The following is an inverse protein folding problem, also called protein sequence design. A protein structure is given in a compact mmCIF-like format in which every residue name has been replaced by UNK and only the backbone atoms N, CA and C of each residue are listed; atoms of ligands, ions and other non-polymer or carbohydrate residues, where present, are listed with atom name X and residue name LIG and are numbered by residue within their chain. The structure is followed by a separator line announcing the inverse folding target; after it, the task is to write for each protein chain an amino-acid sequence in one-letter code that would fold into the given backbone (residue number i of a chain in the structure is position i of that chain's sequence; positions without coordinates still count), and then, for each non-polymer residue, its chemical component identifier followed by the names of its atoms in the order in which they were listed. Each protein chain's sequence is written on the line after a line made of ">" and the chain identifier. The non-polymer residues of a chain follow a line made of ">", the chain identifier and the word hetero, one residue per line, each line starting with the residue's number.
data_IF_448291948667
#
_entry.id   IF_448291948667
#
_cell.length_a   1.000
_cell.length_b   1.000
_cell.length_c   1.000
_cell.angle_alpha   90.00
_cell.angle_beta   90.00
_cell.angle_gamma   90.00
#
_symmetry.space_group_name_H-M   'P 1'
#
loop_
_entity.id
_entity.type
_entity.pdbx_description
1 polymer ?
#
# COMPACT_ATOMS: atom_id res chain seq x y z
N UNK A 1 -27.47 11.77 -17.76
CA UNK A 1 -26.76 12.47 -16.83
C UNK A 1 -25.13 12.17 -17.18
N UNK A 2 -24.33 13.10 -17.74
CA UNK A 2 -22.79 13.15 -17.91
C UNK A 2 -22.20 12.80 -16.23
N UNK A 3 -21.45 11.52 -16.44
CA UNK A 3 -20.39 11.04 -16.03
C UNK A 3 -19.14 11.47 -16.44
N UNK A 4 -19.26 12.57 -16.24
CA UNK A 4 -18.10 13.44 -16.95
C UNK A 4 -16.78 13.16 -15.94
N UNK A 5 -15.87 12.34 -16.32
CA UNK A 5 -14.74 12.14 -16.42
C UNK A 5 -13.66 13.03 -14.92
N UNK A 6 -13.53 12.58 -14.04
CA UNK A 6 -12.69 12.47 -12.64
C UNK A 6 -11.95 11.17 -13.30
N UNK A 7 -10.93 11.29 -13.74
CA UNK A 7 -10.01 10.26 -13.52
C UNK A 7 -9.68 10.21 -11.93
N UNK A 8 -10.36 9.37 -11.31
CA UNK A 8 -10.06 9.17 -9.82
C UNK A 8 -8.84 8.52 -9.62
N UNK A 9 -7.99 9.05 -8.76
CA UNK A 9 -6.28 8.57 -7.95
C UNK A 9 -6.86 7.15 -8.30
N UNK A 10 -5.98 6.50 -8.63
CA UNK A 10 -6.09 4.96 -8.86
C UNK A 10 -4.68 4.39 -8.24
N UNK A 11 -4.24 3.13 -8.58
CA UNK A 11 -3.05 2.61 -8.22
C UNK A 11 -2.62 2.17 -9.36
N UNK A 12 -1.23 2.33 -9.48
CA UNK A 12 -0.21 2.09 -10.51
C UNK A 12 0.32 0.73 -10.44
N UNK A 13 0.52 0.11 -9.28
CA UNK A 13 0.74 -0.90 -9.46
C UNK A 13 2.67 -0.66 -8.93
N UNK A 14 3.15 0.14 -8.23
CA UNK A 14 4.72 0.06 -8.13
C UNK A 14 5.05 -0.17 -6.94
N UNK A 15 4.19 0.29 -5.66
CA UNK A 15 4.26 -0.70 -4.83
C UNK A 15 4.16 -1.96 -4.33
N UNK A 16 5.14 -1.98 -3.81
CA UNK A 16 6.00 -3.60 -3.83
C UNK A 16 6.20 -3.99 -2.10
N UNK A 17 6.18 -5.18 -1.68
CA UNK A 17 6.62 -5.76 -0.50
C UNK A 17 7.36 -6.83 0.13
N UNK A 18 7.53 -7.51 0.98
CA UNK A 18 8.04 -8.78 1.15
C UNK A 18 9.63 -9.48 -0.38
N UNK A 19 10.32 -10.00 0.48
CA UNK A 19 12.04 -10.11 -0.09
C UNK A 19 11.19 -11.17 -0.78
N UNK A 20 12.22 -10.96 -1.91
CA UNK A 20 12.21 -12.23 -2.94
C UNK A 20 12.96 -13.13 -2.97
N UNK A 21 12.78 -14.43 -3.96
CA UNK A 21 14.55 -15.33 -3.90
C UNK A 21 15.59 -14.52 -3.92
N UNK A 22 16.44 -14.06 -3.22
CA UNK A 22 17.54 -13.70 -3.51
C UNK A 22 18.15 -12.55 -2.59
N UNK A 23 16.88 -11.91 -1.63
CA UNK A 23 16.99 -10.99 -0.59
C UNK A 23 17.04 -9.67 -0.98
N UNK A 24 18.04 -9.01 -0.21
CA UNK A 24 17.77 -7.06 -0.53
C UNK A 24 18.40 -7.05 -2.63
N UNK A 25 17.06 -6.57 -3.25
CA UNK A 25 17.30 -6.33 -4.62
C UNK A 25 17.12 -7.10 -5.34
N UNK A 26 16.34 -8.30 -4.66
CA UNK A 26 15.28 -9.42 -5.79
C UNK A 26 14.03 -8.50 -6.15
N UNK A 27 13.51 -9.35 -6.99
CA UNK A 27 12.32 -8.98 -7.25
C UNK A 27 11.05 -9.05 -5.69
N UNK A 28 10.25 -8.10 -5.53
CA UNK A 28 9.64 -8.57 -4.32
C UNK A 28 8.51 -9.27 -4.36
N UNK A 29 8.30 -10.09 -3.38
CA UNK A 29 6.81 -11.40 -3.27
C UNK A 29 5.59 -10.79 -3.76
N UNK A 30 5.12 -9.86 -3.11
CA UNK A 30 3.99 -8.70 -3.35
C UNK A 30 3.86 -7.55 -3.91
N UNK A 31 3.01 -7.54 -5.11
CA UNK A 31 3.21 -5.89 -5.86
C UNK A 31 1.58 -5.80 -5.66
N UNK A 32 1.28 -4.22 -5.60
CA UNK A 32 -0.02 -3.86 -6.01
C UNK A 32 -0.58 -3.91 -6.87
N UNK A 33 -1.77 -4.60 -7.00
CA UNK A 33 -2.53 -4.39 -8.10
C UNK A 33 -2.86 -2.97 -8.78
N UNK A 34 -3.01 -2.91 -10.04
CA UNK A 34 -3.31 -1.32 -10.48
C UNK A 34 -4.55 -1.35 -10.76
N UNK A 35 -5.04 -0.29 -10.92
CA UNK A 35 -6.08 0.18 -11.28
C UNK A 35 -7.29 0.60 -9.86
N UNK A 36 -7.35 0.09 -8.87
CA UNK A 36 -7.97 0.24 -7.46
C UNK A 36 -7.97 1.85 -7.31
N UNK A 37 -9.14 2.12 -6.77
CA UNK A 37 -9.54 3.72 -6.42
C UNK A 37 -8.62 4.27 -5.27
N UNK A 38 -7.95 4.91 -5.04
CA UNK A 38 -7.29 5.42 -3.79
C UNK A 38 -8.41 5.39 -2.64
N UNK A 39 -9.35 6.04 -2.36
CA UNK A 39 -10.53 5.73 -1.09
C UNK A 39 -10.89 4.71 -1.05
N UNK A 40 -11.24 3.26 -1.71
CA UNK A 40 -10.95 2.19 -1.30
C UNK A 40 -10.14 1.41 -0.85
N UNK A 41 -8.90 1.84 -1.40
CA UNK A 41 -7.49 1.39 -1.17
C UNK A 41 -7.02 2.16 0.40
N UNK A 42 -7.11 3.21 1.11
CA UNK A 42 -6.85 3.73 1.58
C UNK A 42 -8.05 3.47 3.05
N UNK A 43 -8.69 2.99 2.49
CA UNK A 43 -9.89 2.33 4.04
C UNK A 43 -9.05 0.67 3.62
N UNK A 44 -9.15 0.20 3.02
CA UNK A 44 -8.55 -1.09 3.12
C UNK A 44 -6.86 -1.08 4.17
N UNK A 45 -6.52 0.26 4.05
CA UNK A 45 -4.99 0.30 4.50
C UNK A 45 -5.47 0.76 6.05
N UNK A 46 -6.53 1.17 6.74
CA UNK A 46 -6.92 1.68 7.79
C UNK A 46 -7.02 0.14 8.41
N UNK A 47 -7.65 -0.47 7.81
CA UNK A 47 -8.13 -1.74 8.38
C UNK A 47 -6.87 -2.64 8.82
N UNK A 48 -6.01 -2.63 7.54
CA UNK A 48 -4.85 -3.75 7.94
C UNK A 48 -3.69 -2.89 9.50
N UNK A 49 -3.89 -1.19 9.18
CA UNK A 49 -3.44 -0.90 10.48
C UNK A 49 -3.62 -0.98 11.48
N UNK A 50 -4.98 -1.15 11.91
CA UNK A 50 -5.74 -1.35 12.50
C UNK A 50 -5.51 -2.93 13.51
N UNK A 51 -5.38 -4.15 12.74
CA UNK A 51 -5.06 -5.02 13.00
C UNK A 51 -3.58 -5.03 13.18
N UNK A 52 -2.56 -4.57 12.48
CA UNK A 52 -1.73 -4.39 12.61
C UNK A 52 -1.13 -3.90 14.14
N UNK A 53 -1.94 -2.86 14.63
CA UNK A 53 -1.99 -2.22 15.98
C UNK A 53 -2.46 -3.32 17.25
N UNK A 54 -3.32 -3.75 17.01
CA UNK A 54 -3.86 -5.04 17.72
C UNK A 54 -3.01 -6.08 18.24
N UNK A 55 -2.48 -6.67 16.94
CA UNK A 55 -1.23 -7.63 16.82
C UNK A 55 0.35 -7.31 17.43
N UNK A 56 0.42 -6.03 17.72
CA UNK A 56 1.78 -5.33 18.33
C UNK A 56 1.70 -4.99 19.31
N UNK A 57 0.32 -4.84 20.04
CA UNK A 57 0.27 -4.82 21.29
C UNK A 57 -0.07 -6.50 21.93
N UNK A 58 -0.60 -7.22 21.02
CA UNK A 58 -0.95 -8.37 21.89
C UNK A 58 0.66 -9.34 22.16
N UNK A 59 1.59 -8.82 20.62
CA UNK A 59 3.21 -9.31 20.64
C UNK A 59 3.66 -9.20 21.82
N UNK A 60 3.88 -7.69 21.92
CA UNK A 60 4.63 -6.82 23.49
C UNK A 60 3.93 -7.82 25.05
N UNK A 61 2.52 -7.66 24.97
CA UNK A 61 2.18 -8.33 26.47
C UNK A 61 2.64 -9.79 26.52
N UNK A 62 2.21 -10.74 25.89
CA UNK A 62 2.03 -12.34 25.63
C UNK A 62 3.60 -12.52 25.02
N UNK A 63 4.82 -12.00 24.67
CA UNK A 63 5.61 -12.21 23.39
C UNK A 63 5.29 -13.14 22.57
N UNK A 64 4.25 -12.92 21.62
CA UNK A 64 3.67 -13.94 20.61
C UNK A 64 4.88 -13.12 19.43
N UNK A 65 6.07 -13.86 19.32
CA UNK A 65 6.42 -13.67 17.98
C UNK A 65 5.87 -14.06 17.09
N UNK A 66 4.64 -14.61 17.11
CA UNK A 66 4.02 -15.01 15.68
C UNK A 66 3.05 -13.95 15.12
N UNK A 67 2.28 -13.07 16.29
CA UNK A 67 1.44 -12.01 16.25
C UNK A 67 2.85 -10.44 15.82
N UNK A 68 3.79 -10.85 15.95
CA UNK A 68 4.87 -9.33 15.79
C UNK A 68 4.94 -9.96 14.04
N UNK A 69 5.31 -10.97 13.68
CA UNK A 69 5.28 -11.30 12.46
C UNK A 69 4.42 -10.90 11.74
N UNK A 70 3.06 -11.54 11.70
CA UNK A 70 1.81 -11.17 11.24
C UNK A 70 1.63 -9.27 11.33
N UNK A 71 1.64 -8.49 12.34
CA UNK A 71 2.06 -6.99 12.43
C UNK A 71 2.85 -6.39 10.96
N UNK A 72 4.13 -7.09 11.47
CA UNK A 72 5.11 -7.10 10.34
C UNK A 72 4.93 -6.70 8.93
N UNK A 73 3.94 -7.78 8.75
CA UNK A 73 3.66 -7.98 7.31
C UNK A 73 2.56 -7.34 6.96
N UNK A 74 1.36 -7.29 7.93
CA UNK A 74 0.39 -6.40 7.93
C UNK A 74 0.67 -4.84 7.40
N UNK A 75 1.68 -3.98 8.23
CA UNK A 75 2.19 -3.22 8.06
C UNK A 75 2.76 -2.70 6.74
N UNK A 76 3.58 -3.96 6.38
CA UNK A 76 4.62 -4.18 5.35
C UNK A 76 3.43 -3.66 3.92
N UNK A 77 2.33 -4.57 3.82
CA UNK A 77 1.61 -4.58 2.66
C UNK A 77 0.61 -2.99 2.50
N UNK A 78 0.49 -2.56 3.87
CA UNK A 78 0.22 -1.24 4.18
C UNK A 78 0.58 -0.23 3.12
N UNK A 79 2.08 -0.23 3.65
CA UNK A 79 2.85 0.69 3.14
C UNK A 79 2.75 1.00 2.00
N UNK A 80 2.86 -0.32 1.22
CA UNK A 80 3.37 -0.10 -0.34
C UNK A 80 1.93 0.23 -1.20
N UNK A 81 0.69 -0.41 -0.34
CA UNK A 81 -0.80 0.76 -0.36
C UNK A 81 -0.54 1.91 -0.70
N UNK A 82 0.15 2.76 0.29
CA UNK A 82 0.04 4.06 0.54
C UNK A 82 1.40 4.92 -0.37
N UNK A 83 2.13 4.04 -0.67
CA UNK A 83 3.25 4.01 -1.23
C UNK A 83 3.36 4.37 -2.98
N UNK A 84 1.94 3.33 -3.67
CA UNK A 84 1.34 3.53 -4.97
C UNK A 84 0.18 4.35 -5.14
N UNK A 85 -0.15 4.45 -3.98
CA UNK A 85 -1.56 5.42 -4.23
C UNK A 85 -0.77 7.06 -4.18
N UNK A 86 0.66 7.69 -3.06
CA UNK A 86 1.44 8.53 -3.41
C UNK A 86 2.09 8.56 -4.71
N UNK A 87 2.37 7.80 -5.28
CA UNK A 87 3.38 7.96 -6.80
C UNK A 87 2.28 8.21 -7.32
N UNK A 88 1.38 7.37 -7.58
CA UNK A 88 -0.01 8.38 -8.69
C UNK A 88 -0.24 9.61 -8.39
N UNK A 89 -0.24 10.05 -7.21
CA UNK A 89 -0.67 11.44 -7.22
C UNK A 89 0.26 12.59 -7.52
N UNK A 90 1.50 11.78 -7.46
CA UNK A 90 3.09 12.79 -7.75
C UNK A 90 2.68 12.62 -9.46
N UNK A 91 2.78 11.52 -9.74
CA UNK A 91 2.80 11.25 -11.47
C UNK A 91 1.66 12.50 -12.33
N UNK A 92 0.07 12.26 -11.42
CA UNK A 92 -0.85 13.07 -11.85
C UNK A 92 -0.13 14.58 -12.11
N UNK A 93 0.62 14.97 -11.11
CA UNK A 93 0.54 16.39 -10.83
C UNK A 93 1.62 17.06 -11.75
N UNK A 94 2.87 15.77 -12.53
CA UNK A 94 3.79 16.12 -13.04
C UNK A 94 2.92 16.18 -14.66
N UNK A 95 2.34 15.19 -15.03
CA UNK A 95 1.73 15.40 -16.14
C UNK A 95 0.84 16.67 -16.47
N UNK A 96 0.50 17.24 -15.84
CA UNK A 96 0.10 19.06 -15.92
C UNK A 96 1.03 20.02 -16.55
N UNK A 97 2.27 19.74 -16.81
CA UNK A 97 3.16 20.91 -16.68
C UNK A 97 4.07 20.55 -18.41
N UNK A 98 3.33 19.66 -18.89
CA UNK A 98 4.18 19.71 -20.53
C UNK A 98 3.63 20.33 -21.75
N UNK A 99 2.70 20.90 -21.19
CA UNK A 99 1.12 21.70 -22.66
C UNK A 99 1.98 22.98 -22.16
N UNK A 100 2.79 23.65 -23.25
CA UNK A 100 3.07 25.29 -22.91
C UNK A 100 3.93 25.09 -24.26
#
# INVERSE_FOLDING_TARGET
>A
MDEGSRSGLKTVGVGTFAEGEGGVGAERLFRVEPGHGAAFVLEQVSVMMGCAHHLTLQAGLEQDGTSAWAAHYLVGMAKALVEDVAHAMVVESGAGQGAG
#
